data_IF_008274647087
#
_entry.id   IF_008274647087
#
_cell.length_a   1.000
_cell.length_b   1.000
_cell.length_c   1.000
_cell.angle_alpha   90.00
_cell.angle_beta   90.00
_cell.angle_gamma   90.00
#
_symmetry.space_group_name_H-M   'P 1'
#
loop_
_entity.id
_entity.type
_entity.pdbx_description
1 polymer ?
#
# COMPACT_ATOMS: atom_id res chain seq x y z
N UNK A 1 4.98 9.51 -6.50
CA UNK A 1 4.13 8.80 -5.86
C UNK A 1 3.96 9.07 -4.48
N UNK A 2 5.13 9.34 -3.85
CA UNK A 2 5.55 9.36 -2.10
C UNK A 2 4.65 11.08 -1.99
N UNK A 3 5.26 12.19 -2.52
CA UNK A 3 4.67 13.08 -2.31
C UNK A 3 3.40 13.17 -2.51
N UNK A 4 2.92 12.42 -3.46
CA UNK A 4 1.52 12.44 -3.98
C UNK A 4 0.57 11.84 -2.27
N UNK A 5 0.85 10.95 -1.75
CA UNK A 5 0.48 10.56 -0.41
C UNK A 5 0.70 11.21 0.71
N UNK A 6 2.00 12.08 0.89
CA UNK A 6 2.25 13.18 1.33
C UNK A 6 1.20 14.18 2.02
N UNK A 7 0.66 14.45 0.33
CA UNK A 7 0.13 15.82 0.08
C UNK A 7 -1.40 15.17 0.78
N UNK A 8 -2.24 14.24 0.65
CA UNK A 8 -3.14 13.41 0.91
C UNK A 8 -3.42 13.51 2.96
N UNK A 9 -2.43 12.67 3.38
CA UNK A 9 -2.09 12.36 4.41
C UNK A 9 -1.54 13.82 5.59
N UNK A 10 -0.90 14.72 4.95
CA UNK A 10 -0.70 16.38 5.27
C UNK A 10 -2.50 16.88 5.52
N UNK A 11 -3.21 16.65 4.70
CA UNK A 11 -4.78 16.95 5.14
C UNK A 11 -5.68 16.36 5.61
N UNK A 12 -5.22 15.02 6.07
CA UNK A 12 -5.71 14.01 7.45
C UNK A 12 -6.46 13.04 6.68
N UNK A 13 -5.77 12.75 5.68
CA UNK A 13 -6.93 11.86 4.60
C UNK A 13 -6.18 10.46 4.35
N UNK A 14 -7.00 9.64 4.72
CA UNK A 14 -6.62 7.91 4.65
C UNK A 14 -7.30 7.75 3.41
N UNK A 15 -6.47 6.70 2.52
CA UNK A 15 -6.22 6.40 1.08
C UNK A 15 -7.68 5.12 1.33
N UNK A 16 -7.50 4.04 2.15
CA UNK A 16 -8.01 2.99 2.12
C UNK A 16 -7.80 2.13 0.84
N UNK A 17 -7.59 2.74 0.03
CA UNK A 17 -7.48 1.64 -1.24
C UNK A 17 -6.32 1.99 -2.58
N UNK A 18 -4.94 1.68 -1.92
CA UNK A 18 -4.01 2.76 -2.60
C UNK A 18 -3.76 1.29 -2.85
N UNK A 19 -3.67 1.18 -4.19
CA UNK A 19 -3.00 0.10 -5.19
C UNK A 19 -2.33 0.46 -6.59
N UNK A 20 -1.91 -0.90 -7.12
CA UNK A 20 -1.25 -0.14 -8.70
C UNK A 20 -2.20 0.19 -9.35
N UNK A 21 -3.38 -0.56 -9.78
CA UNK A 21 -4.55 0.14 -10.58
C UNK A 21 -5.19 1.73 -10.23
N UNK A 22 -4.49 1.97 -8.71
CA UNK A 22 -5.43 3.50 -8.51
C UNK A 22 -4.09 4.41 -8.62
N UNK A 23 -2.82 4.39 -9.37
CA UNK A 23 -1.69 5.34 -9.49
C UNK A 23 -2.10 5.09 -11.41
N UNK A 24 -2.28 6.85 -11.95
CA UNK A 24 -2.62 6.94 -13.07
C UNK A 24 -0.83 7.86 -13.59
N UNK A 25 -0.95 7.60 -14.65
CA UNK A 25 0.19 7.68 -15.09
C UNK A 25 0.03 8.44 -16.18
N UNK A 26 1.17 9.81 -16.48
CA UNK A 26 0.41 10.75 -17.36
C UNK A 26 1.77 11.63 -17.65
N UNK A 27 1.38 11.53 -19.31
CA UNK A 27 2.53 12.85 -20.03
C UNK A 27 2.58 14.17 -20.27
N UNK A 28 3.64 14.78 -19.33
CA UNK A 28 3.23 16.22 -20.14
C UNK A 28 3.46 16.98 -21.05
N UNK A 29 3.49 18.09 -22.06
CA UNK A 29 3.98 18.40 -22.96
C UNK A 29 5.75 18.16 -23.46
N UNK A 30 6.49 17.90 -22.29
CA UNK A 30 7.93 17.95 -22.36
C UNK A 30 8.56 16.48 -22.52
N UNK A 31 7.26 15.73 -22.11
CA UNK A 31 8.19 13.50 -22.86
C UNK A 31 7.56 13.46 -21.36
N UNK A 32 8.22 14.50 -19.97
CA UNK A 32 8.31 13.77 -18.82
C UNK A 32 6.78 12.91 -17.97
N UNK A 33 7.25 11.68 -18.07
CA UNK A 33 6.25 10.86 -17.03
C UNK A 33 6.02 11.22 -15.60
N UNK A 34 5.00 11.65 -15.67
CA UNK A 34 4.46 11.56 -14.30
C UNK A 34 3.28 10.93 -13.56
N UNK A 35 3.19 10.55 -11.99
CA UNK A 35 2.22 9.77 -11.42
C UNK A 35 1.12 10.40 -10.41
N UNK A 36 0.30 10.06 -10.31
CA UNK A 36 -0.79 10.90 -9.76
C UNK A 36 -1.58 9.35 -8.91
N UNK A 37 -2.15 9.56 -7.74
CA UNK A 37 -2.96 8.78 -7.14
C UNK A 37 -3.93 9.53 -7.24
N UNK A 38 -4.59 8.27 -7.71
CA UNK A 38 -6.61 8.31 -7.85
C UNK A 38 -7.44 7.65 -6.99
N UNK A 39 -8.63 7.85 -7.69
CA UNK A 39 -10.02 6.91 -6.24
C UNK A 39 -9.69 7.20 -5.36
N UNK A 40 -10.32 8.61 -4.82
CA UNK A 40 -10.10 8.85 -3.41
C UNK A 40 -12.17 8.63 -3.00
N UNK A 41 -12.95 7.42 -3.51
CA UNK A 41 -14.16 7.10 -3.57
C UNK A 41 -14.28 6.62 -1.87
N UNK A 42 -13.58 5.80 -1.31
CA UNK A 42 -13.38 5.37 -0.25
C UNK A 42 -12.48 5.53 0.62
N UNK A 43 -11.82 6.67 0.28
CA UNK A 43 -11.11 7.73 1.59
C UNK A 43 -12.03 8.24 2.39
N UNK A 44 -11.68 8.58 3.64
CA UNK A 44 -11.81 9.16 4.90
C UNK A 44 -10.94 10.09 5.30
N UNK A 45 -11.63 10.57 6.41
CA UNK A 45 -11.20 11.71 7.39
C UNK A 45 -10.16 10.86 8.24
N UNK A 46 -9.42 10.61 8.95
CA UNK A 46 -8.34 9.67 9.94
C UNK A 46 -8.99 10.28 11.31
N UNK A 47 -10.03 11.60 11.58
CA UNK A 47 -10.33 11.86 12.86
C UNK A 47 -11.90 11.00 13.07
N UNK A 48 -12.81 10.75 11.78
CA UNK A 48 -13.75 10.11 11.12
C UNK A 48 -13.76 8.78 10.94
N UNK A 49 -12.90 7.67 10.56
CA UNK A 49 -12.88 6.82 10.21
C UNK A 49 -14.02 5.96 11.38
N UNK A 50 -14.91 5.96 11.46
CA UNK A 50 -15.42 5.20 12.60
C UNK A 50 -16.79 4.19 11.80
N UNK A 51 -16.29 3.62 10.62
CA UNK A 51 -16.44 2.30 10.06
C UNK A 51 -15.99 1.37 10.22
N UNK A 52 -16.29 -0.12 10.51
CA UNK A 52 -15.55 -0.89 10.61
C UNK A 52 -15.25 -1.41 9.41
N UNK A 53 -15.72 -1.44 7.92
CA UNK A 53 -15.95 -1.55 7.02
C UNK A 53 -14.55 -1.88 6.02
N UNK A 54 -14.27 -2.87 5.89
CA UNK A 54 -12.92 -3.17 4.93
C UNK A 54 -13.48 -3.31 3.68
N UNK A 55 -12.53 -2.89 3.25
CA UNK A 55 -12.07 -2.64 1.56
C UNK A 55 -11.43 -2.46 1.42
N UNK A 56 -10.74 -2.83 -0.08
CA UNK A 56 -9.66 -2.83 -0.85
C UNK A 56 -9.58 -4.46 -1.14
N UNK A 57 -8.38 -4.35 -1.88
CA UNK A 57 -7.18 -5.15 -2.60
C UNK A 57 -6.18 -6.05 -1.63
N UNK A 58 -6.60 -7.31 -1.04
CA UNK A 58 -6.20 -8.15 -0.08
C UNK A 58 -4.88 -8.41 -0.33
N UNK A 59 -3.89 -8.25 -1.23
CA UNK A 59 -2.13 -8.10 -0.89
C UNK A 59 -1.79 -7.09 -0.54
N UNK A 60 -2.37 -5.77 -1.02
CA UNK A 60 -1.96 -4.47 -0.55
C UNK A 60 -2.72 -3.93 0.69
N UNK A 61 -3.60 -4.57 1.66
CA UNK A 61 -4.81 -4.74 3.16
C UNK A 61 -3.70 -4.95 4.05
N UNK A 62 -3.59 -4.18 4.79
CA UNK A 62 -3.24 -4.69 6.14
C UNK A 62 -3.13 -5.34 6.85
N UNK A 63 -2.83 -6.30 7.70
CA UNK A 63 -3.23 -7.48 8.78
C UNK A 63 -4.10 -6.96 9.65
N UNK A 64 -4.08 -5.65 10.22
CA UNK A 64 -4.27 -5.39 11.26
C UNK A 64 -5.90 -5.02 10.99
N UNK A 65 -6.33 -4.47 9.42
CA UNK A 65 -7.73 -4.22 8.80
C UNK A 65 -8.29 -5.22 8.61
N UNK A 66 -7.58 -6.50 8.15
CA UNK A 66 -8.13 -7.86 7.49
C UNK A 66 -8.48 -8.52 9.10
N UNK A 67 -7.76 -8.08 10.25
CA UNK A 67 -8.72 -8.34 11.71
C UNK A 67 -9.73 -7.71 12.13
N UNK A 68 -10.36 -6.48 11.27
CA UNK A 68 -11.47 -5.91 11.50
C UNK A 68 -10.68 -4.38 12.50
N UNK A 69 -9.08 -4.26 12.53
CA UNK A 69 -9.37 -2.84 12.96
C UNK A 69 -9.03 -2.11 11.99
N UNK A 70 -9.44 -0.77 12.21
CA UNK A 70 -9.20 0.44 11.69
C UNK A 70 -8.16 0.57 10.93
N UNK A 71 -8.39 1.63 9.69
CA UNK A 71 -7.74 1.70 9.04
C UNK A 71 -6.80 3.01 9.84
N UNK A 72 -5.99 3.23 9.36
CA UNK A 72 -4.69 4.44 9.19
C UNK A 72 -4.01 4.63 8.28
N UNK A 73 -3.20 5.94 8.75
CA UNK A 73 -2.16 6.64 7.68
C UNK A 73 -1.27 5.40 7.55
N UNK A 74 -0.72 4.81 8.55
CA UNK A 74 0.26 3.59 8.54
C UNK A 74 -0.10 2.39 7.33
N UNK A 75 -1.56 2.33 7.19
CA UNK A 75 -2.22 1.55 6.28
C UNK A 75 -2.09 1.39 4.77
N UNK A 76 -1.98 3.16 4.47
CA UNK A 76 -1.64 3.54 3.46
C UNK A 76 -0.35 3.08 2.68
N UNK A 77 0.73 3.46 4.09
CA UNK A 77 2.08 3.06 3.97
C UNK A 77 2.22 2.09 3.69
N UNK A 78 1.71 1.13 4.13
CA UNK A 78 2.12 -0.78 4.34
C UNK A 78 1.70 -0.96 2.31
N UNK A 79 0.17 -0.02 2.10
CA UNK A 79 0.12 -0.82 0.62
C UNK A 79 1.31 0.02 -0.74
N UNK A 80 1.70 1.25 -0.11
CA UNK A 80 2.72 1.61 -0.66
C UNK A 80 4.14 0.64 -1.05
N UNK A 81 4.16 0.31 0.35
CA UNK A 81 5.33 -0.99 -0.26
C UNK A 81 5.12 -2.32 -0.85
N UNK A 82 3.76 -2.54 -0.88
CA UNK A 82 3.57 -3.71 -2.19
C UNK A 82 3.80 -3.00 -3.26
N UNK A 83 3.02 -1.56 -3.39
CA UNK A 83 3.25 -1.31 -4.86
C UNK A 83 5.06 -1.17 -5.24
N UNK A 84 5.60 -0.81 -4.02
CA UNK A 84 7.03 -1.05 -4.33
C UNK A 84 7.85 -2.14 -4.71
N UNK A 85 7.38 -3.42 -4.23
CA UNK A 85 7.36 -4.70 -4.34
C UNK A 85 6.75 -5.19 -6.13
N UNK A 86 5.75 -4.54 -5.88
CA UNK A 86 5.21 -4.73 -7.62
C UNK A 86 6.10 -3.85 -8.56
N UNK A 87 6.15 -2.99 -8.34
CA UNK A 87 7.19 -2.20 -9.31
C UNK A 87 8.26 -2.80 -9.72
N UNK A 88 8.98 -3.37 -8.75
CA UNK A 88 10.54 -3.74 -8.85
C UNK A 88 10.54 -5.33 -9.34
N UNK A 89 9.04 -5.80 -9.16
CA UNK A 89 9.27 -7.41 -9.64
C UNK A 89 8.20 -7.12 -11.13
N UNK A 90 7.49 -6.39 -11.30
CA UNK A 90 6.43 -6.51 -12.43
C UNK A 90 4.99 -7.58 -12.30
N UNK A 91 4.87 -7.92 -10.78
CA UNK A 91 3.98 -8.57 -10.77
C UNK A 91 3.17 -8.14 -9.38
N UNK A 92 1.74 -8.66 -9.62
CA UNK A 92 1.37 -8.38 -8.22
C UNK A 92 1.28 -8.93 -7.11
N UNK A 93 1.84 -8.44 -5.91
CA UNK A 93 2.50 -9.39 -4.60
C UNK A 93 1.48 -10.25 -4.70
N UNK A 94 1.61 -11.41 -4.05
CA UNK A 94 1.10 -13.16 -4.55
C UNK A 94 0.35 -13.30 -5.58
N UNK A 95 1.69 -13.36 -6.94
CA UNK A 95 0.88 -13.02 -8.04
C UNK A 95 0.53 -14.84 -8.57
N UNK A 96 1.59 -15.79 -7.45
CA UNK A 96 1.20 -17.00 -7.64
C UNK A 96 0.30 -18.19 -7.25
N UNK A 97 -0.54 -17.45 -6.48
CA UNK A 97 -1.84 -17.77 -5.55
C UNK A 97 -3.64 -17.16 -5.66
N UNK A 98 -4.52 -17.80 -5.34
CA UNK A 98 -5.49 -17.07 -4.89
C UNK A 98 -5.57 -16.12 -4.29
N UNK A 99 -6.50 -15.09 -4.56
CA UNK A 99 -6.51 -14.02 -3.67
C UNK A 99 -7.54 -14.25 -2.60
N UNK A 100 -7.83 -14.89 -1.75
CA UNK A 100 -8.91 -15.84 -1.32
C UNK A 100 -8.52 -15.47 0.43
N UNK A 101 -9.53 -16.30 1.21
CA UNK A 101 -9.28 -16.42 2.55
C UNK A 101 -7.74 -17.16 3.14
N UNK A 102 -7.58 -17.49 2.35
CA UNK A 102 -6.24 -18.52 2.99
C UNK A 102 -4.82 -17.08 2.51
N UNK A 103 -5.03 -16.95 1.53
CA UNK A 103 -4.11 -15.63 1.79
C UNK A 103 -4.46 -14.37 3.09
N UNK A 104 -5.74 -14.27 2.69
CA UNK A 104 -5.96 -13.01 4.45
C UNK A 104 -4.89 -13.97 5.92
N UNK A 105 -5.37 -15.39 5.98
CA UNK A 105 -4.50 -15.99 7.15
C UNK A 105 -3.21 -15.61 7.23
N UNK A 106 -2.47 -16.29 5.67
CA UNK A 106 -1.11 -16.15 5.76
C UNK A 106 -0.72 -14.77 5.64
N UNK A 107 -1.35 -13.68 5.20
CA UNK A 107 -0.92 -12.04 5.56
C UNK A 107 -0.69 -11.96 6.78
N UNK A 108 -2.00 -12.40 7.95
CA UNK A 108 -2.26 -12.07 9.40
C UNK A 108 -1.09 -12.98 10.29
N UNK A 109 -0.79 -13.89 9.29
CA UNK A 109 0.43 -14.34 10.09
C UNK A 109 1.85 -14.23 10.19
N UNK A 110 1.89 -13.34 9.33
CA UNK A 110 2.97 -12.41 8.40
C UNK A 110 3.75 -12.67 7.34
N UNK A 111 3.01 -13.89 6.67
CA UNK A 111 3.58 -14.01 5.06
C UNK A 111 3.54 -12.13 4.25
N UNK A 112 4.64 -12.35 3.49
CA UNK A 112 5.00 -11.18 2.52
C UNK A 112 5.51 -11.53 1.71
N UNK A 113 5.62 -11.07 0.46
CA UNK A 113 5.92 -11.59 -0.79
C UNK A 113 7.21 -12.05 -1.10
N UNK A 114 7.93 -12.85 -1.93
CA UNK A 114 9.00 -13.41 -2.16
C UNK A 114 10.19 -12.12 -2.25
N UNK A 115 11.50 -11.59 -1.68
CA UNK A 115 11.96 -10.62 -2.62
C UNK A 115 13.00 -11.06 -2.85
N UNK A 116 13.32 -12.82 -2.93
CA UNK A 116 14.37 -13.29 -3.72
C UNK A 116 14.95 -13.16 -5.22
N UNK A 117 13.72 -12.59 -5.87
CA UNK A 117 13.90 -11.76 -7.10
C UNK A 117 14.01 -10.63 -7.12
N UNK A 118 14.31 -9.68 -6.45
CA UNK A 118 14.79 -8.52 -6.52
C UNK A 118 15.51 -7.88 -6.56
N UNK A 119 15.63 -7.35 -8.03
CA UNK A 119 17.04 -6.52 -8.28
C UNK A 119 16.83 -5.20 -7.84
N UNK A 120 17.10 -4.43 -6.93
CA UNK A 120 16.90 -3.27 -6.79
C UNK A 120 17.92 -2.89 -5.36
N UNK A 121 18.89 -1.42 -5.62
CA UNK A 121 19.36 -1.11 -4.22
C UNK A 121 19.12 -1.32 -2.55
N UNK A 122 19.75 -1.03 -1.67
CA UNK A 122 19.68 -1.57 -0.89
C UNK A 122 18.73 -1.03 -0.04
N UNK A 123 18.99 0.37 -0.04
CA UNK A 123 17.92 1.16 0.82
C UNK A 123 17.21 1.34 -0.30
N UNK A 124 16.55 0.65 -1.12
CA UNK A 124 15.32 0.46 -1.78
C UNK A 124 14.07 -0.66 -1.23
N UNK A 125 15.37 -1.73 -1.05
CA UNK A 125 14.71 -3.13 -0.15
C UNK A 125 14.43 -2.82 1.44
N UNK A 126 15.21 -2.04 1.99
CA UNK A 126 15.19 -1.92 3.43
C UNK A 126 13.80 -0.77 3.74
N UNK A 127 13.49 0.12 2.86
CA UNK A 127 12.47 0.98 2.98
C UNK A 127 11.37 0.97 2.57
N UNK A 128 11.28 -0.41 1.48
CA UNK A 128 10.03 -1.66 1.19
C UNK A 128 9.66 -2.04 2.39
N UNK A 129 10.29 -2.73 3.05
CA UNK A 129 10.76 -3.45 4.62
C UNK A 129 9.87 -2.73 5.31
N UNK A 130 10.34 -1.77 5.68
CA UNK A 130 10.00 -0.82 6.50
C UNK A 130 8.42 -0.36 6.58
N UNK A 131 8.22 0.08 5.16
CA UNK A 131 6.61 0.34 4.81
C UNK A 131 5.65 -0.95 4.95
N UNK A 132 6.11 -2.20 5.06
CA UNK A 132 5.52 -3.27 5.55
C UNK A 132 5.59 -3.49 6.84
N UNK A 133 5.97 -3.07 7.77
CA UNK A 133 6.43 -3.71 9.09
C UNK A 133 5.39 -3.89 10.14
N UNK A 134 5.41 -5.13 10.75
CA UNK A 134 4.61 -5.73 11.77
C UNK A 134 3.34 -5.12 12.43
N UNK A 135 4.10 -3.72 13.17
CA UNK A 135 3.77 -2.70 13.76
C UNK A 135 3.79 -1.80 13.01
N UNK A 136 2.16 -1.08 13.23
CA UNK A 136 2.34 0.08 12.43
C UNK A 136 3.11 1.46 12.69
N UNK A 137 3.03 1.64 14.17
CA UNK A 137 3.90 2.48 14.43
C UNK A 137 5.44 2.89 14.33
N UNK A 138 6.18 1.67 13.47
CA UNK A 138 7.44 1.66 13.29
C UNK A 138 7.43 1.78 10.95
N UNK A 139 6.02 1.46 10.83
CA UNK A 139 6.74 2.26 9.37
C UNK A 139 6.33 3.35 9.17
N UNK A 140 7.48 4.07 8.14
CA UNK A 140 7.41 5.51 7.92
C UNK A 140 6.60 6.30 7.68
N UNK A 141 6.40 7.51 7.55
CA UNK A 141 5.40 8.30 7.10
C UNK A 141 5.64 8.61 5.88
N UNK A 142 4.37 9.49 5.16
CA UNK A 142 4.31 10.06 3.73
C UNK A 142 5.24 10.76 3.35
#
# INVERSE_FOLDING_TARGET
MASGLGNIHDKGIIHRDLHSGNILVYERYNNNKYTRIGDLGLSKSATEADDNETYGIIPYMVPEVLQGQKYTKASDIYSFGMIMWEYMTGRRPFWDRAHDTELIIDICDGSRPSIGDIVAPKGYIELMKECWNPNPSKRPTA
#
